data_IF_392345662597
#
_entry.id   IF_392345662597
#
_cell.length_a   1.000
_cell.length_b   1.000
_cell.length_c   1.000
_cell.angle_alpha   90.00
_cell.angle_beta   90.00
_cell.angle_gamma   90.00
#
_symmetry.space_group_name_H-M   'P 1'
#
loop_
_entity.id
_entity.type
_entity.pdbx_description
1 polymer ?
#
# COMPACT_ATOMS: atom_id res chain seq x y z
N UNK A 1 -3.47 -6.42 -15.50
CA UNK A 1 -2.38 -6.41 -15.30
C UNK A 1 -1.58 -7.50 -15.44
N UNK A 2 -1.56 -9.02 -14.57
CA UNK A 2 -1.31 -9.92 -14.74
C UNK A 2 -0.98 -10.77 -16.12
N UNK A 3 -2.48 -10.64 -16.36
CA UNK A 3 -3.23 -10.88 -17.79
C UNK A 3 -2.37 -10.25 -19.29
N UNK A 4 -2.03 -8.95 -18.53
CA UNK A 4 -1.40 -8.14 -19.64
C UNK A 4 0.33 -8.64 -19.74
N UNK A 5 1.07 -8.21 -18.86
CA UNK A 5 2.43 -8.64 -18.70
C UNK A 5 2.83 -10.52 -19.15
N UNK A 6 1.87 -10.94 -19.26
CA UNK A 6 2.08 -12.50 -19.58
C UNK A 6 1.47 -12.51 -20.85
N UNK A 7 1.01 -11.65 -21.59
CA UNK A 7 0.43 -11.76 -22.83
C UNK A 7 1.41 -12.39 -23.86
N UNK A 8 2.51 -12.83 -23.83
CA UNK A 8 3.67 -13.52 -24.35
C UNK A 8 3.28 -15.19 -24.64
N UNK A 9 2.32 -15.63 -22.84
CA UNK A 9 2.29 -17.03 -22.54
C UNK A 9 1.21 -17.26 -22.94
N UNK A 10 1.48 -18.08 -24.44
CA UNK A 10 0.17 -18.34 -25.46
C UNK A 10 -0.68 -19.54 -24.35
N UNK A 11 -0.21 -20.64 -23.89
CA UNK A 11 -0.45 -21.66 -23.24
C UNK A 11 -1.95 -21.68 -22.14
N UNK A 12 -3.20 -21.90 -22.20
CA UNK A 12 -3.67 -21.06 -20.86
C UNK A 12 -3.31 -22.25 -19.81
N UNK A 13 -2.72 -23.43 -19.82
CA UNK A 13 -2.48 -24.13 -18.19
C UNK A 13 -1.34 -23.24 -17.67
N UNK A 14 -0.25 -23.00 -18.67
CA UNK A 14 0.70 -22.66 -18.21
C UNK A 14 0.82 -20.99 -18.12
N UNK A 15 -0.14 -20.46 -18.27
CA UNK A 15 -0.86 -19.20 -17.95
C UNK A 15 -1.37 -18.94 -16.75
N UNK A 16 -2.16 -19.97 -16.48
CA UNK A 16 -2.68 -20.00 -15.48
C UNK A 16 -1.80 -19.97 -14.15
N UNK A 17 -0.83 -21.18 -14.28
CA UNK A 17 0.37 -21.31 -13.23
C UNK A 17 0.91 -19.97 -12.95
N UNK A 18 1.69 -19.66 -14.40
CA UNK A 18 2.12 -18.50 -13.97
C UNK A 18 1.13 -17.37 -13.17
N UNK A 19 0.34 -16.86 -13.24
CA UNK A 19 -0.63 -15.99 -12.78
C UNK A 19 -1.04 -16.22 -11.37
N UNK A 20 -0.83 -17.16 -10.75
CA UNK A 20 -0.96 -18.08 -9.46
C UNK A 20 0.19 -17.83 -8.58
N UNK A 21 1.15 -18.14 -9.18
CA UNK A 21 2.78 -18.11 -8.92
C UNK A 21 3.05 -16.42 -8.25
N UNK A 22 2.92 -16.06 -9.57
CA UNK A 22 3.32 -14.61 -9.37
C UNK A 22 2.20 -13.34 -8.34
N UNK A 23 0.69 -13.91 -8.25
CA UNK A 23 0.06 -13.64 -7.21
C UNK A 23 0.69 -14.18 -6.22
N UNK A 24 0.93 -15.01 -5.67
CA UNK A 24 1.95 -15.65 -4.34
C UNK A 24 3.01 -14.61 -3.96
N UNK A 25 3.95 -14.43 -5.17
CA UNK A 25 5.14 -13.58 -5.11
C UNK A 25 4.58 -12.09 -4.51
N UNK A 26 3.53 -11.54 -5.45
CA UNK A 26 3.05 -9.98 -4.91
C UNK A 26 2.40 -10.39 -3.45
N UNK A 27 1.85 -11.32 -2.74
CA UNK A 27 1.30 -11.22 -1.79
C UNK A 27 2.23 -11.63 -0.93
N UNK A 28 3.70 -12.09 -0.64
CA UNK A 28 4.44 -12.56 -0.01
C UNK A 28 5.24 -11.40 0.26
N UNK A 29 5.83 -10.51 -0.73
CA UNK A 29 6.16 -8.91 -0.94
C UNK A 29 5.63 -8.21 -0.32
N UNK A 30 4.39 -8.23 -0.51
CA UNK A 30 3.14 -7.01 0.25
C UNK A 30 3.72 -7.54 1.94
N UNK A 31 3.24 -8.69 2.33
CA UNK A 31 3.34 -9.14 3.63
C UNK A 31 4.61 -8.81 4.37
N UNK A 32 5.64 -8.73 3.66
CA UNK A 32 7.18 -9.04 4.29
C UNK A 32 7.70 -6.95 4.31
N UNK A 33 7.10 -6.67 3.35
CA UNK A 33 7.69 -5.02 3.19
C UNK A 33 6.73 -4.51 4.35
N UNK A 34 4.76 -4.94 4.56
CA UNK A 34 4.38 -4.37 5.67
C UNK A 34 5.13 -4.77 6.87
N UNK A 35 5.43 -5.81 7.35
CA UNK A 35 5.95 -6.07 8.70
C UNK A 35 7.29 -5.46 8.97
N UNK A 36 8.33 -5.23 7.61
CA UNK A 36 9.86 -4.32 7.42
C UNK A 36 9.27 -2.84 8.00
N UNK A 37 8.00 -2.32 7.43
CA UNK A 37 7.92 -0.83 7.43
C UNK A 37 7.03 -0.99 8.43
N UNK A 38 6.31 -1.73 9.77
CA UNK A 38 5.32 -1.71 10.66
C UNK A 38 7.10 -0.97 11.91
N UNK A 39 7.52 -1.63 11.53
CA UNK A 39 8.81 -2.20 12.27
C UNK A 39 9.81 -0.55 11.82
N UNK A 40 9.96 -0.98 11.16
CA UNK A 40 11.10 0.63 10.51
C UNK A 40 10.77 1.59 11.29
N UNK A 41 9.14 1.96 10.53
CA UNK A 41 8.60 3.04 10.76
C UNK A 41 8.16 3.51 12.54
N UNK A 42 7.47 2.43 12.93
CA UNK A 42 7.48 2.49 14.15
C UNK A 42 8.41 3.15 15.15
N UNK A 43 9.76 2.38 14.95
CA UNK A 43 10.74 2.79 15.77
C UNK A 43 11.60 4.01 15.14
N UNK A 44 11.23 4.85 14.34
CA UNK A 44 11.60 6.19 13.53
C UNK A 44 10.97 6.64 14.46
N UNK A 45 9.44 7.11 14.67
CA UNK A 45 7.97 7.53 15.41
C UNK A 45 8.76 7.75 16.68
N UNK A 46 8.82 6.64 17.39
CA UNK A 46 9.31 6.95 18.71
C UNK A 46 11.12 8.13 19.01
N UNK A 47 11.78 8.02 17.68
CA UNK A 47 12.50 8.41 17.86
C UNK A 47 12.61 9.64 17.33
N UNK A 48 12.01 10.39 16.10
CA UNK A 48 11.71 11.40 15.43
C UNK A 48 10.70 12.02 15.54
N UNK A 49 9.46 11.34 16.43
CA UNK A 49 8.44 11.92 16.54
C UNK A 49 7.50 11.21 15.07
N UNK A 50 6.07 11.48 15.64
CA UNK A 50 4.80 11.06 14.62
C UNK A 50 4.76 11.54 13.60
N UNK A 51 4.64 12.81 13.29
CA UNK A 51 4.37 13.73 12.41
C UNK A 51 5.40 13.44 11.51
N UNK A 52 6.43 13.77 11.07
CA UNK A 52 7.85 13.76 9.92
C UNK A 52 7.43 12.44 10.13
N UNK A 53 7.65 10.99 10.89
CA UNK A 53 7.61 9.64 10.20
C UNK A 53 6.34 9.27 9.30
N UNK A 54 5.09 10.02 9.52
CA UNK A 54 3.61 9.76 9.24
C UNK A 54 4.09 9.97 7.48
N UNK A 55 4.57 11.35 7.78
CA UNK A 55 4.64 12.32 6.66
C UNK A 55 5.79 11.73 5.14
N UNK A 56 6.77 10.57 6.16
CA UNK A 56 7.82 9.86 5.28
C UNK A 56 6.87 8.54 4.66
N UNK A 57 6.21 7.82 5.61
CA UNK A 57 5.44 6.67 5.17
C UNK A 57 4.54 6.59 4.18
N UNK A 58 3.87 8.08 4.15
CA UNK A 58 2.97 8.47 2.87
C UNK A 58 3.83 8.55 1.94
N UNK A 59 4.64 9.57 1.80
CA UNK A 59 5.42 9.45 0.64
C UNK A 59 6.25 8.42 0.00
N UNK A 60 6.66 7.59 0.98
CA UNK A 60 6.79 6.11 0.64
C UNK A 60 5.80 5.36 -0.16
N UNK A 61 4.69 5.15 0.46
CA UNK A 61 4.24 4.25 -0.28
C UNK A 61 3.35 4.90 -1.72
N UNK A 62 3.08 6.08 -1.76
CA UNK A 62 2.58 6.93 -2.74
C UNK A 62 4.05 7.22 -3.88
N UNK A 63 4.48 7.44 -3.77
CA UNK A 63 6.00 7.36 -4.93
C UNK A 63 6.05 6.21 -5.18
N UNK A 64 5.85 4.98 -4.75
CA UNK A 64 6.21 3.94 -5.14
C UNK A 64 5.49 3.03 -5.92
N UNK A 65 3.71 3.42 -5.33
CA UNK A 65 2.29 3.35 -6.33
C UNK A 65 2.92 3.75 -7.78
N UNK A 66 3.13 5.25 -7.44
CA UNK A 66 2.95 5.97 -8.44
C UNK A 66 4.01 5.40 -9.46
N UNK A 67 5.56 4.78 -9.20
CA UNK A 67 6.21 4.69 -9.66
C UNK A 67 5.92 2.76 -10.64
N UNK A 68 4.47 2.67 -10.00
CA UNK A 68 4.36 0.88 -10.17
C UNK A 68 3.81 1.00 -11.97
N UNK A 69 2.99 2.42 -12.41
CA UNK A 69 2.94 3.16 -13.46
C UNK A 69 4.00 2.41 -14.98
N UNK A 70 5.17 2.40 -14.77
CA UNK A 70 6.24 2.52 -15.30
C UNK A 70 6.63 0.95 -15.75
N UNK A 71 6.14 -0.19 -14.94
CA UNK A 71 6.33 -1.37 -14.85
C UNK A 71 6.30 -2.24 -16.18
N UNK A 72 7.37 -2.67 -16.49
CA UNK A 72 7.28 -4.05 -17.73
C UNK A 72 7.31 -5.10 -17.65
N UNK A 73 7.75 -5.57 -16.21
CA UNK A 73 8.52 -7.02 -15.73
C UNK A 73 7.63 -7.07 -14.32
N UNK A 74 7.42 -8.55 -13.96
CA UNK A 74 6.48 -8.80 -13.28
C UNK A 74 7.42 -8.52 -11.27
N UNK A 75 9.05 -8.95 -11.94
CA UNK A 75 9.31 -8.40 -10.67
C UNK A 75 9.69 -7.02 -9.95
N UNK A 76 9.35 -6.25 -11.45
CA UNK A 76 9.36 -4.93 -10.47
C UNK A 76 8.06 -4.34 -9.92
N UNK A 77 6.84 -5.42 -10.07
CA UNK A 77 5.55 -5.37 -9.32
C UNK A 77 5.70 -5.71 -8.06
N UNK A 78 6.65 -7.24 -7.85
CA UNK A 78 6.35 -7.21 -6.42
C UNK A 78 7.81 -6.46 -5.70
N UNK A 79 8.56 -6.21 -6.42
CA UNK A 79 9.44 -4.93 -5.16
C UNK A 79 9.08 -3.85 -5.27
N UNK A 80 7.94 -3.07 -5.97
CA UNK A 80 7.29 -1.98 -5.66
C UNK A 80 6.01 -2.22 -4.95
N UNK A 81 5.79 -3.78 -4.49
CA UNK A 81 4.74 -3.99 -3.59
C UNK A 81 5.26 -3.62 -2.60
N UNK A 82 6.53 -4.09 -2.64
CA UNK A 82 7.32 -4.35 -1.14
C UNK A 82 7.48 -3.25 -0.32
N UNK A 83 7.83 -2.13 -1.03
CA UNK A 83 8.14 -0.80 -0.77
C UNK A 83 6.78 -0.07 -0.75
N UNK A 84 5.95 -0.28 -1.30
CA UNK A 84 4.34 0.20 -1.03
C UNK A 84 3.85 -0.07 0.21
N UNK A 85 4.02 -1.74 0.36
CA UNK A 85 3.45 -2.16 1.94
C UNK A 85 4.32 -1.47 3.01
N UNK A 86 5.60 -1.48 2.87
CA UNK A 86 6.66 -0.93 3.67
C UNK A 86 5.93 0.63 4.12
N UNK A 87 5.53 1.29 2.95
CA UNK A 87 4.77 2.71 3.57
C UNK A 87 3.56 2.64 4.72
N UNK A 88 2.49 1.82 4.07
CA UNK A 88 1.13 1.69 4.33
C UNK A 88 1.73 1.12 5.79
N UNK A 89 2.35 -0.20 5.79
CA UNK A 89 2.76 -0.51 6.85
C UNK A 89 3.52 0.23 8.25
N UNK A 90 4.20 1.13 7.95
CA UNK A 90 4.85 1.86 8.83
C UNK A 90 3.39 3.00 9.35
N UNK A 91 2.83 3.49 8.20
CA UNK A 91 1.58 4.46 8.52
C UNK A 91 0.90 3.79 9.66
N UNK A 92 0.41 2.68 9.29
CA UNK A 92 -0.16 1.89 10.34
C UNK A 92 -0.15 2.21 11.49
N UNK A 93 0.94 1.31 11.85
CA UNK A 93 1.80 1.57 13.14
C UNK A 93 1.87 2.70 14.07
N UNK A 94 2.03 4.14 12.97
CA UNK A 94 2.37 5.12 13.47
C UNK A 94 1.31 5.70 13.94
N UNK A 95 0.32 5.36 13.19
CA UNK A 95 -1.18 6.38 13.46
C UNK A 95 -1.88 5.65 14.54
N UNK A 96 -2.16 4.33 14.53
CA UNK A 96 -2.56 3.47 15.82
C UNK A 96 -1.49 4.28 17.13
N UNK A 97 -0.70 4.23 17.48
CA UNK A 97 0.32 4.76 18.23
C UNK A 97 -0.23 6.47 18.86
N UNK A 98 -0.44 7.01 17.32
CA UNK A 98 -0.42 8.55 17.64
C UNK A 98 -2.42 8.55 18.12
N UNK A 99 -3.54 7.71 18.06
CA UNK A 99 -4.52 7.18 18.12
C UNK A 99 -4.57 7.09 19.81
N UNK A 100 -3.61 6.14 20.12
CA UNK A 100 -3.42 6.37 21.65
C UNK A 100 -3.02 7.21 22.32
N UNK A 101 -2.10 8.21 21.56
CA UNK A 101 -1.14 9.46 22.72
C UNK A 101 -2.47 10.34 22.61
N UNK A 102 -2.94 10.28 21.65
CA UNK A 102 -4.19 11.66 21.66
C UNK A 102 -5.24 12.19 21.98
N UNK A 103 -5.70 10.28 22.42
CA UNK A 103 -7.52 10.39 22.95
C UNK A 103 -7.49 9.85 24.42
N UNK A 104 -7.84 10.37 25.13
CA UNK A 104 -8.01 10.00 26.51
C UNK A 104 -8.61 8.66 26.45
N UNK A 105 -8.35 7.83 27.58
CA UNK A 105 -8.80 6.55 27.96
C UNK A 105 -9.96 5.75 27.52
N UNK A 106 -11.35 6.85 27.77
CA UNK A 106 -12.57 6.63 27.87
C UNK A 106 -13.23 6.62 26.23
N UNK A 107 -12.26 7.42 25.65
CA UNK A 107 -12.24 7.08 24.21
C UNK A 107 -11.81 6.72 22.99
N UNK A 108 -10.61 6.38 23.61
CA UNK A 108 -9.83 5.75 22.80
C UNK A 108 -10.09 4.02 22.07
N UNK A 109 -10.58 3.67 22.47
CA UNK A 109 -11.53 2.53 21.67
C UNK A 109 -12.12 2.49 20.90
N UNK A 110 -13.16 3.76 21.09
CA UNK A 110 -14.26 4.42 19.66
C UNK A 110 -13.21 5.20 18.63
N UNK A 111 -12.25 5.72 19.41
CA UNK A 111 -11.15 6.59 18.35
C UNK A 111 -10.21 5.45 17.19
N UNK A 112 -9.70 4.13 18.19
CA UNK A 112 -9.18 3.27 16.94
C UNK A 112 -10.15 2.46 16.38
N UNK A 113 -11.27 2.03 16.24
CA UNK A 113 -12.86 2.12 16.14
C UNK A 113 -12.91 2.51 14.47
N UNK A 114 -12.86 3.99 14.90
CA UNK A 114 -12.79 5.14 13.84
C UNK A 114 -12.07 4.98 12.79
N UNK A 115 -10.54 5.04 12.85
CA UNK A 115 -9.61 4.56 12.58
C UNK A 115 -9.30 3.47 11.70
N UNK A 116 -9.79 1.94 12.00
CA UNK A 116 -9.67 1.39 11.33
C UNK A 116 -10.87 0.84 10.83
N UNK A 117 -11.94 1.73 10.14
CA UNK A 117 -13.45 2.05 9.81
C UNK A 117 -13.34 2.82 8.36
N UNK A 118 -11.74 3.63 8.58
CA UNK A 118 -11.79 4.23 7.67
C UNK A 118 -10.86 3.62 6.52
N UNK A 119 -9.91 2.52 6.67
CA UNK A 119 -9.80 1.65 5.64
C UNK A 119 -10.91 0.85 4.63
N UNK A 120 -11.83 1.05 5.52
CA UNK A 120 -12.90 0.28 4.34
C UNK A 120 -13.70 1.15 3.56
N UNK A 121 -13.58 2.59 4.03
CA UNK A 121 -13.89 3.87 2.65
C UNK A 121 -12.50 3.92 1.87
N UNK A 122 -11.36 3.55 2.28
CA UNK A 122 -10.50 3.72 1.63
C UNK A 122 -10.44 2.46 0.21
N UNK A 123 -11.17 1.29 1.00
CA UNK A 123 -11.43 -0.01 -0.10
C UNK A 123 -12.62 0.60 -0.94
N UNK A 124 -13.16 1.02 -0.78
CA UNK A 124 -14.20 1.47 -1.58
C UNK A 124 -13.71 2.87 -2.19
N UNK A 125 -13.22 3.61 -1.85
CA UNK A 125 -12.91 4.71 -3.46
C UNK A 125 -11.22 4.10 -4.19
N UNK A 126 -10.57 2.73 -3.64
CA UNK A 126 -10.12 2.01 -4.46
C UNK A 126 -10.79 1.34 -5.49
N UNK A 127 -12.02 0.42 -5.16
CA UNK A 127 -12.60 -0.20 -6.14
C UNK A 127 -13.81 0.68 -6.82
N UNK A 128 -14.08 1.73 -6.61
CA UNK A 128 -14.74 2.63 -7.55
C UNK A 128 -13.30 3.19 -8.57
N UNK A 129 -11.99 4.00 -8.41
CA UNK A 129 -11.18 4.24 -9.17
C UNK A 129 -10.63 3.10 -9.68
N UNK A 130 -10.71 1.48 -9.64
CA UNK A 130 -10.82 0.58 -10.58
C UNK A 130 -11.61 0.68 -11.81
N UNK A 131 -12.82 0.51 -11.53
CA UNK A 131 -14.16 0.64 -12.02
C UNK A 131 -13.81 1.65 -13.42
N UNK A 132 -13.47 3.11 -12.22
CA UNK A 132 -13.35 3.95 -13.13
C UNK A 132 -12.08 4.06 -14.45
N UNK A 133 -11.23 3.35 -14.53
CA UNK A 133 -10.02 3.42 -14.70
C UNK A 133 -10.06 2.02 -15.77
N UNK A 134 -10.94 1.21 -15.66
CA UNK A 134 -11.24 -0.09 -16.58
C UNK A 134 -10.14 -0.94 -16.96
N UNK A 135 -9.85 -0.94 -18.26
CA UNK A 135 -8.69 -2.12 -18.80
C UNK A 135 -7.29 -1.19 -18.52
N UNK A 136 -7.37 0.45 -18.30
CA UNK A 136 -5.86 1.01 -17.91
C UNK A 136 -5.38 0.76 -16.54
N UNK A 137 -5.56 -0.03 -16.07
CA UNK A 137 -4.97 -1.01 -14.78
C UNK A 137 -3.62 0.36 -14.44
N UNK A 138 -2.33 0.41 -14.84
CA UNK A 138 -1.92 1.68 -15.33
C UNK A 138 -2.10 3.06 -14.09
N UNK A 139 -2.82 3.47 -14.62
CA UNK A 139 -3.85 4.80 -14.23
C UNK A 139 -4.08 4.37 -12.73
N UNK A 140 -4.88 3.26 -12.34
CA UNK A 140 -5.33 3.48 -11.04
C UNK A 140 -4.13 3.59 -10.01
N UNK A 141 -2.46 3.03 -10.42
CA UNK A 141 -1.45 2.95 -9.72
C UNK A 141 -1.08 4.92 -9.66
N UNK A 142 -1.42 5.77 -10.70
CA UNK A 142 -1.44 7.27 -10.47
C UNK A 142 -1.99 7.85 -9.59
N UNK A 143 -3.66 7.42 -9.18
CA UNK A 143 -4.43 7.86 -8.34
C UNK A 143 -3.32 7.77 -6.98
N UNK A 144 -2.80 6.69 -6.21
CA UNK A 144 -1.82 6.63 -5.17
C UNK A 144 -0.70 7.25 -4.95
N UNK A 145 -0.85 8.41 -6.05
CA UNK A 145 0.39 9.91 -6.00
C UNK A 145 -0.10 10.45 -4.81
N UNK A 146 -1.76 11.06 -5.12
CA UNK A 146 -2.68 11.94 -4.40
C UNK A 146 -2.46 11.79 -2.97
N UNK A 147 -1.92 11.12 -2.23
CA UNK A 147 -1.71 11.56 -0.99
C UNK A 147 -0.58 11.65 -0.84
N UNK A 148 0.22 11.92 -1.53
CA UNK A 148 1.32 12.67 -1.22
C UNK A 148 1.70 14.23 -0.81
N UNK A 149 0.62 14.89 -2.21
CA UNK A 149 0.16 16.53 -1.77
C UNK A 149 -0.65 16.38 -0.97
N UNK A 150 -1.34 15.66 0.18
CA UNK A 150 -1.86 16.24 1.54
C UNK A 150 -0.44 16.07 2.52
N UNK A 151 0.45 16.20 2.55
CA UNK A 151 1.46 15.91 3.55
C UNK A 151 1.73 17.36 3.57
N UNK A 152 1.53 18.18 4.76
CA UNK A 152 2.45 19.15 5.16
C UNK A 152 2.90 19.32 6.94
#
# INVERSE_FOLDING_TARGET
MLNDLLSGVQDPEAKAAAVKKWGDWFLAAFLLGGTAGGLLFGSLADRYGRRPVMIATILTYSIFAGLTYFVTELWQVATLRFFVAMGVGGEWAVAASLVAEVFPKHARTHASGIFHASSVVGTWMAAIAGIAVGTQWRLAYLIGIIPALLVV
#
